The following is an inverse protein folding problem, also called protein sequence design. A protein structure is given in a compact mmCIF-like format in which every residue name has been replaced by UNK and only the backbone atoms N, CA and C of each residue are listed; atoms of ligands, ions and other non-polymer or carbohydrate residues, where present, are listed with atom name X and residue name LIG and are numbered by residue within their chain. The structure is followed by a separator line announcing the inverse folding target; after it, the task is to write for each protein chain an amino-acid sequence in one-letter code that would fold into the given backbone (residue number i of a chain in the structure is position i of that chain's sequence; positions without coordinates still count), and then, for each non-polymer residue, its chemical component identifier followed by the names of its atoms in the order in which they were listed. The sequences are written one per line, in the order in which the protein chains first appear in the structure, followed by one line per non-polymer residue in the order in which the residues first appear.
data_IF_827062841986
#
_entry.id   IF_827062841986
#
_cell.length_a   1.000
_cell.length_b   1.000
_cell.length_c   1.000
_cell.angle_alpha   90.00
_cell.angle_beta   90.00
_cell.angle_gamma   90.00
#
_symmetry.space_group_name_H-M   'P 1'
#
loop_
_entity.id
_entity.type
_entity.pdbx_description
1 polymer ?
#
# COMPACT_ATOMS: atom_id res chain seq x y z
N UNK A 1 -14.88 -11.24 4.64
CA UNK A 1 -13.85 -11.23 3.69
C UNK A 1 -12.49 -9.86 4.34
N UNK A 2 -11.03 -10.71 4.13
CA UNK A 2 -10.80 -9.63 4.53
C UNK A 2 -9.95 -8.45 3.12
N UNK A 3 -10.16 -7.07 3.43
CA UNK A 3 -10.23 -6.17 2.38
C UNK A 3 -8.56 -6.05 2.28
N UNK A 4 -8.81 -5.62 0.79
CA UNK A 4 -7.27 -5.30 0.25
C UNK A 4 -6.47 -4.45 0.64
N UNK A 5 -7.13 -3.44 1.54
CA UNK A 5 -6.26 -1.91 2.29
C UNK A 5 -5.57 -2.43 3.53
N UNK A 6 -5.83 -4.14 4.15
CA UNK A 6 -5.10 -4.72 5.17
C UNK A 6 -4.04 -5.76 4.87
N UNK A 7 -3.78 -5.54 3.24
CA UNK A 7 -3.00 -6.40 2.73
C UNK A 7 -1.86 -5.40 2.45
N UNK A 8 -2.04 -4.01 2.24
CA UNK A 8 -1.48 -2.96 1.72
C UNK A 8 -1.04 -2.62 2.81
N UNK A 9 -1.60 -2.26 3.88
CA UNK A 9 -1.32 -2.16 5.64
C UNK A 9 0.38 -2.87 5.90
N UNK A 10 -0.10 -4.20 5.40
CA UNK A 10 1.10 -5.02 5.99
C UNK A 10 2.33 -4.64 4.88
N UNK A 11 1.98 -4.90 3.65
CA UNK A 11 3.25 -4.36 3.00
C UNK A 11 3.85 -3.57 3.44
N UNK A 12 3.21 -2.27 3.81
CA UNK A 12 3.78 -1.02 4.53
C UNK A 12 4.23 -1.30 5.84
N UNK A 13 4.39 -1.68 6.60
CA UNK A 13 4.85 -1.92 8.16
C UNK A 13 5.70 -2.84 7.51
N UNK A 14 6.09 -3.71 6.52
CA UNK A 14 7.23 -4.41 5.94
C UNK A 14 8.07 -3.26 5.73
N UNK A 15 7.67 -2.48 4.46
CA UNK A 15 8.46 -1.20 4.53
C UNK A 15 9.50 -0.33 5.33
N UNK A 16 8.46 0.24 6.44
CA UNK A 16 8.59 0.59 7.56
C UNK A 16 9.82 -0.01 8.15
N UNK A 17 9.65 -1.68 8.87
CA UNK A 17 10.59 -1.92 9.31
C UNK A 17 11.79 -2.41 8.67
N UNK A 18 11.87 -2.27 7.43
CA UNK A 18 13.02 -2.44 6.65
C UNK A 18 13.55 -1.12 6.74
N UNK A 19 13.80 0.04 7.10
CA UNK A 19 13.87 1.42 7.53
C UNK A 19 13.46 2.16 6.45
N UNK A 20 12.40 1.83 5.01
CA UNK A 20 12.28 2.92 4.36
C UNK A 20 11.73 4.50 5.06
N UNK A 21 12.18 5.62 4.27
CA UNK A 21 11.54 6.84 4.74
C UNK A 21 10.83 7.30 3.46
N UNK A 22 10.80 6.81 2.86
CA UNK A 22 9.77 6.93 1.49
C UNK A 22 8.57 5.85 1.14
N UNK A 23 7.61 6.02 0.98
CA UNK A 23 6.68 4.95 0.65
C UNK A 23 5.59 5.11 -0.56
N UNK A 24 5.61 5.08 -1.87
CA UNK A 24 4.84 5.10 -2.59
C UNK A 24 3.30 3.90 -2.99
N UNK A 25 2.21 4.25 -2.35
CA UNK A 25 1.29 3.45 -2.63
C UNK A 25 0.44 4.03 -4.13
N UNK A 26 0.19 2.67 -5.12
CA UNK A 26 -0.26 3.51 -6.28
C UNK A 26 -1.46 2.26 -6.36
N UNK A 27 -3.14 2.19 -6.80
CA UNK A 27 -4.14 2.20 -7.34
C UNK A 27 -4.43 2.01 -8.39
N UNK A 28 -4.24 1.36 -9.29
CA UNK A 28 -4.74 1.43 -10.66
C UNK A 28 -5.84 0.53 -11.19
N UNK A 29 -7.27 1.33 -11.61
CA UNK A 29 -8.32 0.72 -12.04
C UNK A 29 -8.66 0.99 -13.12
N UNK A 30 -8.28 -0.32 -13.69
CA UNK A 30 -8.34 0.16 -15.42
C UNK A 30 -9.33 -1.27 -16.19
N UNK A 31 -10.72 -0.25 -16.17
CA UNK A 31 -12.47 -0.99 -16.48
C UNK A 31 -11.91 -2.01 -17.90
N UNK A 32 -11.73 -1.08 -18.99
CA UNK A 32 -11.53 -1.64 -20.18
C UNK A 32 -10.20 -2.88 -20.34
N UNK A 33 -9.56 -3.47 -19.56
CA UNK A 33 -8.73 -4.21 -19.61
C UNK A 33 -9.10 -5.41 -18.23
N UNK A 34 -10.14 -4.84 -17.44
CA UNK A 34 -10.67 -5.54 -16.69
C UNK A 34 -9.49 -5.96 -15.07
N UNK A 35 -8.91 -4.76 -15.21
CA UNK A 35 -7.63 -5.04 -14.55
C UNK A 35 -7.57 -4.12 -12.99
N UNK A 36 -7.36 -4.71 -11.71
CA UNK A 36 -7.08 -3.88 -10.92
C UNK A 36 -5.35 -3.77 -10.17
N UNK A 37 -4.44 -2.89 -10.30
CA UNK A 37 -2.96 -3.12 -9.97
C UNK A 37 -3.23 -2.42 -8.75
N UNK A 38 -2.70 -2.68 -7.90
CA UNK A 38 -2.24 -2.17 -6.66
C UNK A 38 -0.09 -2.72 -6.39
N UNK A 39 0.01 -1.56 -6.02
CA UNK A 39 1.64 -1.70 -6.00
C UNK A 39 1.70 -0.82 -4.92
N UNK A 40 2.98 -1.43 -4.43
CA UNK A 40 3.72 -0.62 -3.00
C UNK A 40 5.40 -0.77 -3.31
N UNK A 41 5.70 0.70 -3.32
CA UNK A 41 7.35 0.62 -3.48
C UNK A 41 8.21 1.65 -2.09
N UNK A 42 8.76 1.27 -2.15
CA UNK A 42 9.66 2.03 -0.83
C UNK A 42 11.18 2.02 -1.03
N UNK A 43 11.60 2.46 -0.34
CA UNK A 43 13.33 3.07 -0.39
C UNK A 43 13.98 2.34 0.48
N UNK A 44 13.41 1.17 1.22
CA UNK A 44 14.17 0.60 2.30
C UNK A 44 15.34 -0.42 1.99
N UNK A 45 15.65 -0.89 2.75
CA UNK A 45 16.95 -1.61 2.87
C UNK A 45 17.09 -2.90 1.61
N UNK A 46 16.02 -3.18 1.06
CA UNK A 46 15.74 -3.64 0.37
C UNK A 46 16.27 -5.83 0.76
N UNK A 47 16.06 -6.49 -0.58
CA UNK A 47 16.50 -8.04 0.12
C UNK A 47 17.25 -8.90 -1.19
N UNK A 48 18.13 -9.80 -0.95
CA UNK A 48 19.11 -9.81 -1.84
C UNK A 48 18.42 -11.45 -1.98
N UNK A 49 18.90 -11.99 -3.74
CA UNK A 49 17.99 -12.85 -4.51
C UNK A 49 17.67 -13.85 -3.87
N UNK A 50 18.39 -14.24 -2.25
CA UNK A 50 18.08 -15.72 -1.81
C UNK A 50 16.87 -15.29 -0.85
N UNK A 51 17.05 -14.25 -0.32
CA UNK A 51 15.90 -13.83 0.66
C UNK A 51 14.31 -13.35 -0.09
N UNK A 52 15.03 -13.00 -1.41
CA UNK A 52 13.21 -12.60 -2.18
C UNK A 52 12.71 -13.81 -2.21
N UNK A 53 13.42 -14.70 -2.96
CA UNK A 53 13.15 -15.95 -3.10
C UNK A 53 12.08 -16.52 -2.07
N UNK A 54 12.84 -16.55 -0.90
CA UNK A 54 12.04 -17.55 1.11
C UNK A 54 11.15 -16.55 0.82
N UNK A 55 10.83 -15.19 0.06
CA UNK A 55 10.22 -13.69 0.74
C UNK A 55 8.31 -14.33 0.85
N UNK A 56 8.35 -14.78 -0.12
CA UNK A 56 6.60 -15.50 -1.23
C UNK A 56 6.77 -16.98 -0.42
N UNK A 57 7.60 -17.87 0.60
CA UNK A 57 7.18 -18.91 0.88
C UNK A 57 6.53 -18.52 2.39
N UNK A 58 4.80 -18.78 2.89
CA UNK A 58 4.36 -18.92 3.88
C UNK A 58 5.21 -19.33 4.80
N UNK A 59 5.87 -20.22 5.42
CA UNK A 59 6.97 -19.89 6.04
C UNK A 59 8.00 -19.71 7.14
N UNK A 60 8.47 -19.01 5.89
CA UNK A 60 9.38 -17.94 5.78
C UNK A 60 9.23 -16.24 6.26
N UNK A 61 9.88 -15.90 7.36
CA UNK A 61 9.81 -14.75 7.74
C UNK A 61 11.43 -14.26 8.59
N UNK A 62 12.10 -12.98 8.02
CA UNK A 62 12.81 -12.36 8.59
C UNK A 62 13.03 -11.73 9.80
N UNK A 63 11.58 -11.68 10.66
CA UNK A 63 11.11 -11.18 11.85
C UNK A 63 11.16 -12.21 13.05
N UNK A 64 11.79 -11.60 14.30
CA UNK A 64 11.68 -12.49 15.65
C UNK A 64 10.80 -12.85 16.30
N UNK A 65 9.97 -11.31 16.29
CA UNK A 65 8.79 -11.30 17.03
C UNK A 65 7.32 -12.45 16.37
N UNK A 66 7.41 -12.50 15.22
CA UNK A 66 5.95 -13.14 14.45
C UNK A 66 6.88 -14.35 14.15
N UNK A 67 6.43 -15.55 14.41
CA UNK A 67 6.85 -17.17 13.96
C UNK A 67 6.30 -17.00 12.26
N UNK A 68 5.29 -16.05 11.49
CA UNK A 68 4.99 -16.23 9.81
C UNK A 68 5.19 -14.96 9.41
N UNK A 69 5.51 -15.28 8.41
CA UNK A 69 5.84 -14.11 7.07
C UNK A 69 4.49 -14.08 6.45
N UNK A 70 3.52 -14.07 6.77
CA UNK A 70 2.25 -14.26 5.84
C UNK A 70 1.82 -13.00 5.19
N UNK A 71 2.10 -11.95 5.05
CA UNK A 71 1.71 -10.44 4.18
C UNK A 71 1.92 -10.87 3.14
N UNK A 72 3.06 -11.11 2.55
CA UNK A 72 3.08 -11.33 0.80
C UNK A 72 2.38 -12.51 0.62
N UNK A 73 2.88 -13.66 1.20
CA UNK A 73 1.80 -14.97 0.71
C UNK A 73 0.37 -14.84 0.56
N UNK A 74 -0.07 -14.52 1.84
CA UNK A 74 -1.50 -14.22 1.67
C UNK A 74 -2.23 -13.17 1.07
N UNK A 75 -1.70 -12.26 0.56
CA UNK A 75 -1.74 -11.26 -0.80
C UNK A 75 -1.48 -12.09 -2.49
N UNK A 76 -0.08 -12.69 -2.25
CA UNK A 76 -0.61 -13.42 -4.24
C UNK A 76 -1.63 -14.46 -3.70
N UNK A 77 -1.94 -15.16 -3.17
CA UNK A 77 -2.92 -16.04 -2.64
C UNK A 77 -4.10 -15.21 -3.35
N UNK A 78 -4.86 -14.49 -2.52
CA UNK A 78 -5.65 -13.32 -2.78
C UNK A 78 -5.55 -13.11 -3.89
N UNK A 79 -4.88 -12.60 -4.41
CA UNK A 79 -4.36 -11.55 -5.92
C UNK A 79 -4.56 -12.89 -7.21
N UNK A 80 -4.02 -14.21 -6.92
CA UNK A 80 -4.57 -15.86 -7.51
C UNK A 80 -5.61 -15.95 -7.69
N UNK A 81 -6.31 -16.03 -6.11
CA UNK A 81 -7.82 -16.46 -6.33
C UNK A 81 -8.76 -15.44 -6.88
N UNK A 82 -8.69 -14.12 -7.40
CA UNK A 82 -9.25 -13.11 -7.95
C UNK A 82 -8.60 -13.29 -9.34
N UNK A 83 -7.95 -14.29 -10.17
CA UNK A 83 -7.38 -14.02 -11.57
C UNK A 83 -6.25 -13.07 -11.71
N UNK A 84 -5.55 -12.47 -10.55
CA UNK A 84 -4.07 -12.12 -11.18
C UNK A 84 -3.07 -12.95 -10.60
N UNK A 85 -1.82 -12.47 -10.29
CA UNK A 85 -0.92 -12.32 -9.14
C UNK A 85 -0.21 -11.65 -8.39
N UNK A 86 1.21 -11.90 -7.99
CA UNK A 86 1.99 -11.08 -7.00
C UNK A 86 3.09 -11.18 -7.50
N UNK A 87 4.12 -9.91 -7.56
CA UNK A 87 5.38 -9.80 -8.20
C UNK A 87 5.74 -8.73 -7.13
N UNK A 88 6.81 -9.52 -6.98
CA UNK A 88 7.88 -8.81 -5.96
C UNK A 88 9.69 -8.34 -6.44
N UNK A 89 9.93 -7.13 -6.85
CA UNK A 89 11.07 -6.68 -6.96
C UNK A 89 11.85 -6.08 -5.93
N UNK A 90 13.11 -6.58 -5.64
CA UNK A 90 13.85 -5.79 -4.82
C UNK A 90 15.13 -5.84 -4.49
N UNK A 91 16.33 -5.25 -4.28
CA UNK A 91 17.43 -4.62 -4.51
C UNK A 91 17.97 -4.24 -3.54
N UNK A 92 18.95 -5.21 -2.66
CA UNK A 92 19.83 -4.64 -1.48
C UNK A 92 20.02 -3.28 -1.73
N UNK A 93 19.66 -2.23 -0.46
CA UNK A 93 19.74 -0.90 -0.58
C UNK A 93 19.07 0.21 -1.41
N UNK A 94 18.35 -0.10 -2.22
CA UNK A 94 17.50 0.46 -3.61
C UNK A 94 16.15 0.26 -2.80
N UNK A 95 15.80 -0.37 -1.68
CA UNK A 95 14.06 -0.86 -1.74
C UNK A 95 13.92 -1.84 -2.17
N UNK A 96 12.17 -2.32 -2.20
CA UNK A 96 11.47 -3.02 -2.77
C UNK A 96 10.24 -2.67 -3.43
N UNK A 97 9.94 -3.04 -4.29
CA UNK A 97 8.06 -3.42 -5.23
C UNK A 97 7.52 -3.97 -5.08
N UNK A 98 6.53 -4.05 -4.58
CA UNK A 98 5.56 -5.14 -4.71
C UNK A 98 4.16 -4.66 -5.69
N UNK A 99 3.91 -5.47 -6.63
CA UNK A 99 2.58 -5.02 -7.69
C UNK A 99 1.68 -6.62 -7.71
N UNK A 100 0.84 -6.40 -6.81
CA UNK A 100 -0.11 -7.40 -6.96
C UNK A 100 -1.64 -7.23 -8.19
N UNK A 101 -2.23 -7.38 -8.82
CA UNK A 101 -2.92 -7.53 -9.81
C UNK A 101 -4.32 -8.64 -9.26
N UNK A 102 -4.96 -8.24 -9.58
CA UNK A 102 -6.56 -8.51 -9.49
C UNK A 102 -7.36 -8.55 -11.11
N UNK A 103 -8.23 -9.32 -11.06
CA UNK A 103 -9.62 -9.15 -12.57
C UNK A 103 -10.70 -8.13 -11.42
N UNK A 104 -10.72 -7.26 -12.13
CA UNK A 104 -12.07 -6.45 -11.24
C UNK A 104 -13.33 -6.94 -11.11
N UNK A 105 -13.74 -7.56 -12.40
CA UNK A 105 -15.33 -8.37 -12.26
C UNK A 105 -15.22 -9.43 -11.13
N UNK A 106 -13.80 -10.04 -10.76
CA UNK A 106 -14.17 -11.83 -10.21
C UNK A 106 -15.01 -11.56 -8.51
N UNK A 107 -15.10 -12.27 -8.80
CA UNK A 107 -16.10 -12.71 -7.84
C UNK A 107 -15.33 -12.75 -6.30
N UNK A 108 -14.06 -13.64 -6.48
CA UNK A 108 -13.14 -13.85 -5.51
C UNK A 108 -12.65 -12.42 -4.93
N UNK A 109 -12.57 -11.67 -5.93
CA UNK A 109 -11.82 -10.47 -5.39
C UNK A 109 -12.08 -9.86 -4.23
N UNK A 110 -11.57 -9.32 -3.19
CA UNK A 110 -11.93 -9.18 -1.79
C UNK A 110 -11.82 -6.82 -2.43
N UNK A 111 -12.40 -6.53 -1.75
CA UNK A 111 -13.27 -5.31 -1.65
C UNK A 111 -11.92 -4.49 -1.22
N UNK A 112 -11.34 -3.21 -2.27
CA UNK A 112 -10.72 -2.54 -1.74
C UNK A 112 -10.42 -2.12 -0.54
N UNK A 113 -11.43 -1.67 0.84
CA UNK A 113 -11.52 -1.34 1.88
C UNK A 113 -11.40 -0.19 1.82
N UNK A 114 -11.12 0.50 3.14
CA UNK A 114 -10.95 2.02 3.23
C UNK A 114 -9.54 2.49 3.15
N UNK A 115 -9.23 2.42 1.77
CA UNK A 115 -7.65 3.36 1.37
C UNK A 115 -7.34 4.63 2.38
N UNK A 116 -8.74 5.27 2.36
CA UNK A 116 -8.51 6.75 3.12
C UNK A 116 -7.58 6.82 4.58
N UNK A 117 -8.47 5.65 5.48
CA UNK A 117 -8.12 5.57 6.90
C UNK A 117 -6.80 4.77 7.02
N UNK A 118 -6.78 4.01 6.29
CA UNK A 118 -5.56 3.50 5.97
C UNK A 118 -3.89 4.29 5.66
N UNK A 119 -4.29 5.05 4.96
CA UNK A 119 -3.30 5.77 4.56
C UNK A 119 -3.10 7.25 5.79
N UNK A 120 -4.36 7.46 6.03
CA UNK A 120 -4.35 8.71 7.59
C UNK A 120 -3.59 7.87 8.70
N UNK A 121 -4.15 6.17 9.11
CA UNK A 121 -3.35 5.71 10.06
C UNK A 121 -2.10 5.12 10.26
N UNK A 122 -0.88 5.33 8.54
CA UNK A 122 0.21 4.93 8.21
C UNK A 122 0.75 6.56 8.13
N UNK A 123 0.03 7.57 7.69
CA UNK A 123 0.76 8.86 8.19
C UNK A 123 1.21 9.53 9.83
N UNK A 124 0.22 8.94 10.36
CA UNK A 124 0.16 9.75 11.64
C UNK A 124 0.63 8.89 12.79
N UNK A 125 0.88 7.48 12.57
CA UNK A 125 1.72 6.68 13.29
C UNK A 125 3.33 6.45 12.81
N UNK A 126 3.33 7.31 11.65
CA UNK A 126 4.89 7.30 11.49
C UNK A 126 5.35 8.49 10.39
N UNK A 127 5.39 9.58 11.48
CA UNK A 127 5.67 11.21 10.89
C UNK A 127 6.77 11.80 10.30
N UNK A 128 7.75 10.49 10.43
CA UNK A 128 9.43 10.71 9.81
C UNK A 128 9.27 9.92 8.05
N UNK A 129 8.34 9.37 8.17
CA UNK A 129 8.37 8.17 6.82
C UNK A 129 7.93 9.10 5.82
N UNK A 130 7.65 9.59 4.55
CA UNK A 130 6.55 10.23 3.60
C UNK A 130 6.14 9.02 2.72
N UNK A 131 4.38 9.55 2.86
CA UNK A 131 3.51 8.16 2.12
C UNK A 131 2.77 9.04 0.62
N UNK A 132 3.22 8.58 -0.21
CA UNK A 132 2.51 9.00 -1.05
C UNK A 132 1.18 8.36 -1.80
N UNK A 133 0.26 8.53 -2.24
CA UNK A 133 -0.65 7.25 -2.54
C UNK A 133 -1.09 7.74 -3.89
N UNK A 134 -1.30 7.40 -4.81
CA UNK A 134 -2.35 7.52 -5.88
C UNK A 134 -3.28 6.85 -6.13
N UNK A 135 -4.65 7.05 -6.91
CA UNK A 135 -5.17 6.32 -7.12
C UNK A 135 -6.11 6.96 -8.47
N UNK A 136 -5.75 5.83 -9.51
CA UNK A 136 -6.60 6.03 -10.98
C UNK A 136 -7.46 5.27 -11.17
N UNK A 137 -8.56 5.51 -12.20
CA UNK A 137 -9.44 4.77 -12.75
C UNK A 137 -9.54 5.72 -13.62
N UNK A 138 -9.04 5.14 -15.13
CA UNK A 138 -9.61 5.05 -16.68
C UNK A 138 -8.46 6.68 -16.17
N UNK A 139 -9.38 7.78 -17.00
CA UNK A 139 -8.05 9.30 -17.40
C UNK A 139 -8.36 9.97 -16.16
N UNK A 140 -8.88 9.32 -14.71
CA UNK A 140 -8.91 10.25 -13.55
C UNK A 140 -8.11 9.41 -12.39
N UNK A 141 -7.25 10.66 -12.07
CA UNK A 141 -6.03 10.60 -11.18
C UNK A 141 -6.76 11.24 -9.81
N UNK A 142 -6.52 10.61 -8.34
CA UNK A 142 -6.15 11.62 -7.29
C UNK A 142 -4.65 11.48 -7.13
N UNK A 143 -3.90 12.27 -6.25
CA UNK A 143 -2.60 12.27 -5.95
C UNK A 143 -2.76 12.75 -4.71
N UNK A 144 -2.33 12.06 -3.26
CA UNK A 144 -1.98 12.61 -2.06
C UNK A 144 -0.39 12.21 -1.67
N UNK A 145 0.20 13.62 -1.00
CA UNK A 145 1.57 13.30 -0.48
C UNK A 145 1.78 13.93 0.58
N UNK A 146 1.87 13.09 1.74
CA UNK A 146 1.92 13.43 3.33
C UNK A 146 3.30 14.76 3.29
N UNK A 147 4.14 14.86 2.19
CA UNK A 147 5.28 16.13 2.50
C UNK A 147 4.55 17.37 2.35
N UNK A 148 3.33 17.67 1.47
CA UNK A 148 2.43 18.34 1.39
C UNK A 148 2.33 18.94 2.51
N UNK A 149 1.51 18.21 3.18
CA UNK A 149 0.85 18.30 4.64
C UNK A 149 2.28 18.86 5.19
N UNK A 150 2.91 18.22 5.64
CA UNK A 150 3.98 18.79 6.80
C UNK A 150 4.18 20.45 6.55
N UNK A 151 4.16 20.57 5.15
CA UNK A 151 4.73 22.26 4.97
C UNK A 151 3.82 22.97 5.22
N UNK A 152 2.13 22.82 5.17
CA UNK A 152 1.10 23.68 5.65
C UNK A 152 1.12 23.53 6.85
N UNK A 153 1.23 22.92 7.53
CA UNK A 153 0.90 22.06 8.90
C UNK A 153 1.58 23.20 10.06
N UNK A 154 2.70 23.62 9.64
CA UNK A 154 3.76 24.74 10.81
C UNK A 154 3.87 23.90 11.82
N UNK A 155 3.80 24.44 12.78
CA UNK A 155 4.21 23.40 14.58
C UNK A 155 3.02 23.07 14.82
N UNK A 156 1.88 22.55 14.19
CA UNK A 156 1.00 21.62 14.76
C UNK A 156 1.94 20.12 14.51
N UNK A 157 1.67 19.67 15.74
CA UNK A 157 1.92 18.27 16.01
C UNK A 157 1.36 16.99 14.98
N UNK A 158 2.43 16.61 14.55
CA UNK A 158 1.49 15.16 13.26
C UNK A 158 0.81 14.49 13.59
N UNK A 159 0.08 14.36 14.99
CA UNK A 159 -0.13 12.87 15.62
C UNK A 159 -1.73 13.59 16.22
N UNK A 160 -2.16 14.99 16.03
CA UNK A 160 -3.51 15.57 16.52
C UNK A 160 -4.59 14.67 15.90
N UNK A 161 -6.24 14.52 16.42
CA UNK A 161 -6.98 14.07 15.98
C UNK A 161 -7.37 15.04 14.58
N UNK A 162 -7.42 16.34 15.01
CA UNK A 162 -7.68 17.11 13.93
C UNK A 162 -6.87 16.89 12.36
N UNK A 163 -5.91 16.47 12.55
CA UNK A 163 -5.15 16.19 11.25
C UNK A 163 -5.64 15.26 10.54
N UNK A 164 -5.62 13.93 11.49
CA UNK A 164 -6.28 12.43 11.19
C UNK A 164 -7.49 12.29 10.51
N UNK A 165 -8.18 13.96 10.84
CA UNK A 165 -9.61 14.22 10.13
C UNK A 165 -9.16 14.58 9.11
N UNK A 166 -8.29 15.89 8.62
CA UNK A 166 -8.30 16.51 7.69
C UNK A 166 -7.64 15.75 6.48
N UNK A 167 -6.66 14.56 6.95
CA UNK A 167 -5.73 13.45 6.16
C UNK A 167 -7.17 12.80 5.21
N UNK A 168 -7.92 12.28 6.09
CA UNK A 168 -9.09 11.26 6.07
C UNK A 168 -10.08 11.96 4.92
N UNK A 169 -10.79 12.95 5.24
CA UNK A 169 -11.70 13.43 4.64
C UNK A 169 -11.35 14.07 3.05
N UNK A 170 -9.49 14.69 2.98
CA UNK A 170 -8.97 14.65 1.73
C UNK A 170 -9.02 13.56 0.60
N UNK A 171 -8.37 12.44 0.87
CA UNK A 171 -8.28 11.08 0.51
C UNK A 171 -9.62 10.97 0.10
N UNK A 172 -10.61 10.79 1.07
CA UNK A 172 -11.97 10.97 0.94
C UNK A 172 -12.73 11.10 -0.05
N UNK A 173 -12.63 12.28 -0.32
CA UNK A 173 -12.86 13.40 -1.27
C UNK A 173 -12.33 12.87 -2.91
N UNK A 174 -11.24 12.83 -2.99
CA UNK A 174 -10.42 12.79 -3.88
C UNK A 174 -10.52 11.32 -4.38
N UNK A 175 -10.97 10.29 -3.74
CA UNK A 175 -11.51 9.10 -3.95
C UNK A 175 -12.93 9.01 -4.75
N UNK A 176 -14.00 10.03 -4.34
CA UNK A 176 -14.83 10.49 -4.79
C UNK A 176 -14.69 10.76 -6.29
N UNK A 177 -14.11 11.84 -6.64
CA UNK A 177 -13.78 12.10 -7.61
C UNK A 177 -13.80 11.26 -8.97
N UNK A 178 -12.80 10.18 -8.20
CA UNK A 178 -12.03 9.04 -9.38
C UNK A 178 -13.15 7.91 -9.37
N UNK A 179 -14.26 8.40 -9.01
CA UNK A 179 -15.13 7.43 -8.53
C UNK A 179 -16.55 7.55 -9.34
N UNK A 180 -17.09 8.72 -9.68
CA UNK A 180 -17.85 9.48 -10.20
C UNK A 180 -18.07 9.60 -11.45
N UNK A 181 -18.64 7.86 -12.17
CA UNK A 181 -18.99 7.85 -13.01
C UNK A 181 -20.34 9.03 -13.44
#
# INVERSE_FOLDING_TARGET
MRELSLHVLDIVQNSIAAGARTVDVIVSEDEPSDLLTIEVADDGAGMPADILRSALDPFYTSRTTRKVGLGLPLFRDAARLAGGDLCVESVPGHGTRVRATFRLSHIDRAPLGDMAETITVLVMCNPDVRFRYVHARGARVFSFDSQDFRRLLGDIPPTTPALAGIIRNIIREGLREVQRA
#
